data_IF_928870336953
#
_entry.id   IF_928870336953
#
_cell.length_a   1.000
_cell.length_b   1.000
_cell.length_c   1.000
_cell.angle_alpha   90.00
_cell.angle_beta   90.00
_cell.angle_gamma   90.00
#
_symmetry.space_group_name_H-M   'P 1'
#
loop_
_entity.id
_entity.type
_entity.pdbx_description
1 polymer ?
#
# COMPACT_ATOMS: atom_id res chain seq x y z
N UNK A 1 0.10 -20.22 -36.17
CA UNK A 1 0.69 -21.12 -34.81
C UNK A 1 1.81 -20.08 -35.03
N UNK A 2 2.24 -19.09 -33.80
CA UNK A 2 3.22 -18.51 -33.29
C UNK A 2 4.65 -19.76 -33.08
N UNK A 3 5.76 -19.73 -33.80
CA UNK A 3 6.67 -20.30 -33.26
C UNK A 3 7.26 -19.99 -31.34
N UNK A 4 7.67 -21.01 -31.24
CA UNK A 4 7.99 -20.94 -29.44
C UNK A 4 8.61 -20.17 -29.25
N UNK A 5 9.27 -19.14 -28.44
CA UNK A 5 10.09 -18.51 -27.94
C UNK A 5 11.45 -18.88 -27.98
N UNK A 6 12.81 -18.93 -27.88
CA UNK A 6 13.89 -19.40 -27.26
C UNK A 6 14.11 -19.95 -25.57
N UNK A 7 13.07 -19.35 -25.22
CA UNK A 7 12.80 -19.11 -23.48
C UNK A 7 12.00 -20.43 -23.48
N UNK A 8 11.05 -20.52 -24.22
CA UNK A 8 9.96 -21.92 -23.92
C UNK A 8 10.16 -23.10 -24.60
N UNK A 9 11.03 -22.92 -25.77
CA UNK A 9 12.12 -24.39 -25.78
C UNK A 9 12.44 -24.43 -25.18
N UNK A 10 13.76 -24.15 -24.24
CA UNK A 10 14.56 -24.03 -23.39
C UNK A 10 13.87 -24.28 -22.03
N UNK A 11 12.78 -24.03 -21.71
CA UNK A 11 11.80 -24.75 -20.42
C UNK A 11 11.51 -26.01 -20.59
N UNK A 12 10.82 -25.96 -21.93
CA UNK A 12 10.25 -27.62 -22.51
C UNK A 12 11.94 -28.77 -21.99
N UNK A 13 13.11 -28.12 -22.84
CA UNK A 13 13.72 -29.02 -22.66
C UNK A 13 13.94 -28.97 -21.25
N UNK A 14 14.61 -28.85 -20.53
CA UNK A 14 14.58 -29.03 -18.74
C UNK A 14 13.43 -29.93 -18.16
N UNK A 15 12.29 -29.76 -18.92
CA UNK A 15 11.40 -30.64 -18.06
C UNK A 15 11.36 -31.98 -18.62
N UNK A 16 11.44 -31.81 -19.91
CA UNK A 16 11.70 -33.42 -20.42
C UNK A 16 12.93 -33.67 -19.76
N UNK A 17 14.16 -33.59 -19.80
CA UNK A 17 15.10 -33.83 -19.11
C UNK A 17 14.84 -34.95 -17.33
N UNK A 18 14.10 -33.51 -16.83
CA UNK A 18 13.93 -34.36 -15.60
C UNK A 18 12.74 -35.32 -15.37
N UNK A 19 11.91 -35.26 -16.94
CA UNK A 19 10.97 -36.52 -16.67
C UNK A 19 11.65 -37.84 -17.57
N UNK A 20 12.66 -37.53 -17.94
CA UNK A 20 13.47 -38.88 -18.87
C UNK A 20 14.18 -39.08 -18.00
N UNK A 21 15.08 -38.07 -16.57
CA UNK A 21 15.85 -39.13 -15.59
C UNK A 21 14.94 -39.38 -14.65
N UNK A 22 14.14 -39.09 -14.55
CA UNK A 22 12.86 -40.02 -12.98
C UNK A 22 12.68 -41.34 -14.34
N UNK A 23 12.10 -41.45 -15.18
CA UNK A 23 11.91 -42.42 -15.70
C UNK A 23 12.76 -43.29 -15.93
N UNK A 24 14.00 -43.19 -16.13
CA UNK A 24 15.30 -44.24 -15.97
C UNK A 24 15.62 -44.49 -14.78
N UNK A 25 15.59 -43.58 -14.04
CA UNK A 25 15.53 -44.13 -12.36
C UNK A 25 14.49 -45.22 -11.65
N UNK A 26 13.14 -45.05 -12.69
CA UNK A 26 12.18 -45.89 -12.32
C UNK A 26 12.53 -47.53 -13.22
N UNK A 27 12.86 -47.44 -14.37
CA UNK A 27 13.14 -48.71 -14.90
C UNK A 27 14.61 -49.22 -13.96
N UNK A 28 15.86 -48.42 -13.94
CA UNK A 28 17.14 -49.13 -12.96
C UNK A 28 16.10 -50.14 -11.40
N UNK A 29 15.38 -49.23 -10.93
CA UNK A 29 15.11 -49.65 -9.93
C UNK A 29 14.24 -51.00 -10.21
N UNK A 30 13.32 -51.02 -11.11
CA UNK A 30 12.42 -52.07 -11.37
C UNK A 30 11.56 -52.48 -10.45
N UNK A 31 10.82 -51.88 -9.36
CA UNK A 31 10.35 -52.26 -8.63
C UNK A 31 9.12 -51.26 -8.38
N UNK A 32 7.70 -51.10 -8.40
CA UNK A 32 6.78 -50.53 -8.96
C UNK A 32 6.47 -49.82 -7.24
N UNK A 33 6.76 -50.70 -6.00
CA UNK A 33 6.42 -50.25 -4.66
C UNK A 33 7.52 -49.41 -4.12
N UNK A 34 9.06 -49.31 -4.68
CA UNK A 34 9.90 -48.83 -3.96
C UNK A 34 9.97 -47.22 -5.12
N UNK A 35 9.45 -46.83 -6.25
CA UNK A 35 9.45 -46.02 -7.40
C UNK A 35 9.20 -46.27 -8.68
N UNK A 36 7.69 -45.46 -9.02
CA UNK A 36 7.24 -45.69 -10.11
C UNK A 36 7.49 -44.39 -10.97
N UNK A 37 7.56 -44.67 -12.45
CA UNK A 37 7.51 -43.70 -13.93
C UNK A 37 6.57 -42.66 -13.76
N UNK A 38 6.73 -41.86 -14.29
CA UNK A 38 5.97 -40.64 -15.16
C UNK A 38 4.62 -41.18 -15.68
N UNK A 39 5.37 -42.21 -16.72
CA UNK A 39 3.73 -42.92 -17.23
C UNK A 39 3.12 -44.08 -16.61
N UNK A 40 3.31 -44.48 -15.11
CA UNK A 40 2.13 -45.10 -14.20
C UNK A 40 1.74 -44.17 -13.52
N UNK A 41 2.59 -43.13 -13.09
CA UNK A 41 1.60 -41.83 -12.32
C UNK A 41 0.36 -41.36 -12.97
N UNK A 42 0.43 -41.35 -14.28
CA UNK A 42 -0.10 -40.63 -15.34
C UNK A 42 -1.53 -41.52 -15.47
N UNK A 43 -1.11 -43.04 -15.45
CA UNK A 43 -2.02 -43.97 -15.63
C UNK A 43 -3.33 -43.97 -14.64
N UNK A 44 -2.60 -44.01 -13.39
CA UNK A 44 -3.11 -43.95 -12.11
C UNK A 44 -3.87 -42.68 -11.92
N UNK A 45 -3.33 -41.97 -12.45
CA UNK A 45 -4.19 -40.42 -11.85
C UNK A 45 -5.44 -40.96 -13.14
N UNK A 46 -5.46 -41.46 -14.37
CA UNK A 46 -6.58 -41.71 -15.17
C UNK A 46 -7.26 -42.77 -14.33
N UNK A 47 -6.81 -43.61 -13.17
CA UNK A 47 -7.61 -44.19 -12.94
C UNK A 47 -8.48 -43.84 -11.54
N UNK A 48 -7.87 -43.05 -10.91
CA UNK A 48 -8.57 -41.68 -10.11
C UNK A 48 -9.49 -40.91 -10.67
N UNK A 49 -9.26 -40.62 -11.63
CA UNK A 49 -10.40 -39.77 -12.00
C UNK A 49 -11.68 -40.46 -12.33
N UNK A 50 -11.58 -42.01 -12.45
CA UNK A 50 -12.58 -42.64 -12.79
C UNK A 50 -13.86 -42.70 -11.26
N UNK A 51 -12.86 -43.12 -10.11
CA UNK A 51 -13.12 -43.67 -9.19
C UNK A 51 -14.60 -42.05 -8.69
N UNK A 52 -15.64 -42.81 -8.26
CA UNK A 52 -17.08 -41.80 -7.77
C UNK A 52 -16.82 -41.56 -7.03
N UNK A 53 -15.95 -41.31 -5.82
CA UNK A 53 -15.64 -40.22 -4.59
C UNK A 53 -14.24 -39.45 -5.22
N UNK A 54 -13.50 -39.41 -6.28
CA UNK A 54 -12.52 -38.93 -6.58
C UNK A 54 -12.60 -37.21 -6.50
N UNK A 55 -13.93 -36.50 -7.00
CA UNK A 55 -13.94 -35.14 -7.06
C UNK A 55 -14.50 -34.51 -5.96
N UNK A 56 -15.16 -35.46 -5.15
CA UNK A 56 -15.82 -35.46 -3.94
C UNK A 56 -15.03 -35.08 -2.71
N UNK A 57 -13.62 -35.85 -2.78
CA UNK A 57 -11.95 -35.73 -2.11
C UNK A 57 -11.51 -34.60 -2.30
N UNK A 58 -11.30 -34.57 -3.74
CA UNK A 58 -10.59 -33.02 -4.38
C UNK A 58 -11.25 -31.68 -3.76
N UNK A 59 -12.79 -31.69 -3.90
CA UNK A 59 -13.13 -30.50 -3.70
C UNK A 59 -13.50 -30.16 -1.94
N UNK A 60 -13.43 -31.42 -1.60
CA UNK A 60 -14.10 -31.02 0.34
C UNK A 60 -12.61 -31.02 0.66
N UNK A 61 -11.51 -31.39 0.31
CA UNK A 61 -9.55 -30.90 0.81
C UNK A 61 -9.68 -29.40 0.64
N UNK A 62 -10.20 -28.89 -0.87
CA UNK A 62 -9.94 -28.02 -1.32
C UNK A 62 -10.37 -26.56 -0.89
N UNK A 63 -11.89 -27.24 -0.32
CA UNK A 63 -12.81 -26.01 0.22
C UNK A 63 -12.41 -25.75 1.92
N UNK A 64 -11.75 -26.54 2.21
CA UNK A 64 -11.55 -27.05 3.82
C UNK A 64 -10.14 -26.32 4.16
N UNK A 65 -9.28 -26.76 3.53
CA UNK A 65 -7.56 -25.75 3.30
C UNK A 65 -7.80 -23.90 2.87
N UNK A 66 -8.61 -23.95 1.73
CA UNK A 66 -8.95 -22.67 1.30
C UNK A 66 -9.68 -21.71 2.31
N UNK A 67 -10.67 -22.04 3.07
CA UNK A 67 -11.13 -22.20 4.20
C UNK A 67 -10.34 -21.38 5.62
N UNK A 68 -9.61 -22.40 5.72
CA UNK A 68 -8.72 -22.12 6.45
C UNK A 68 -7.50 -21.11 6.13
N UNK A 69 -7.25 -21.13 5.55
CA UNK A 69 -6.56 -19.90 4.38
C UNK A 69 -6.88 -18.77 4.62
N UNK A 70 -8.34 -18.39 3.85
CA UNK A 70 -8.94 -17.38 4.32
C UNK A 70 -9.44 -16.48 5.17
N UNK A 71 -10.02 -17.57 6.26
CA UNK A 71 -9.82 -17.07 7.55
C UNK A 71 -8.97 -16.64 8.71
N UNK A 72 -7.54 -17.35 8.05
CA UNK A 72 -6.45 -16.71 8.64
C UNK A 72 -5.70 -15.22 8.21
N UNK A 73 -6.01 -15.16 6.66
CA UNK A 73 -5.67 -14.16 5.72
C UNK A 73 -6.32 -13.03 6.43
N UNK A 74 -7.88 -13.00 6.63
CA UNK A 74 -8.51 -11.83 6.78
C UNK A 74 -8.53 -11.83 8.59
N UNK A 75 -8.32 -12.41 9.39
CA UNK A 75 -7.73 -12.41 10.49
C UNK A 75 -6.37 -12.01 10.61
N UNK A 76 -5.39 -12.62 9.98
CA UNK A 76 -4.12 -12.04 9.94
C UNK A 76 -4.20 -10.23 9.92
N UNK A 77 -4.77 -9.94 8.53
CA UNK A 77 -4.45 -8.44 8.26
C UNK A 77 -5.08 -7.59 9.80
N UNK A 78 -6.18 -8.28 9.82
CA UNK A 78 -7.35 -7.17 11.12
C UNK A 78 -6.24 -7.43 12.40
N UNK A 79 -5.67 -8.46 12.76
CA UNK A 79 -4.55 -8.10 14.20
C UNK A 79 -3.90 -7.72 13.80
N UNK A 80 -2.80 -7.79 11.92
CA UNK A 80 -1.91 -6.87 11.53
C UNK A 80 -2.55 -4.99 12.38
N UNK A 81 -3.22 -4.70 11.36
CA UNK A 81 -3.83 -3.54 11.41
C UNK A 81 -4.25 -3.01 13.08
N UNK A 82 -4.53 -3.77 13.74
CA UNK A 82 -4.84 -3.27 15.26
C UNK A 82 -3.68 -3.55 16.00
N UNK A 83 -2.67 -4.16 15.89
CA UNK A 83 -1.10 -4.43 15.94
C UNK A 83 -0.50 -2.75 15.67
N UNK A 84 -0.81 -2.66 14.72
CA UNK A 84 0.23 -1.33 14.40
C UNK A 84 -0.24 0.15 14.76
N UNK A 85 -1.95 0.27 15.00
CA UNK A 85 -2.37 1.42 15.91
C UNK A 85 -1.96 1.21 17.18
N UNK A 86 -1.86 -0.08 17.71
CA UNK A 86 -2.11 0.25 19.41
C UNK A 86 -0.42 -0.75 19.58
N UNK A 87 -0.04 -0.04 19.97
CA UNK A 87 2.02 -0.74 19.78
C UNK A 87 1.81 -2.16 21.32
N UNK A 88 0.65 -1.67 22.30
CA UNK A 88 0.84 -2.76 23.71
C UNK A 88 0.28 -3.97 22.87
N UNK A 89 -0.71 -3.83 22.18
CA UNK A 89 -1.43 -5.40 21.45
C UNK A 89 -0.07 -5.77 20.55
N UNK A 90 0.29 -5.29 19.51
CA UNK A 90 1.89 -6.28 18.91
C UNK A 90 2.96 -6.44 20.26
N UNK A 91 2.97 -5.94 21.13
CA UNK A 91 3.76 -6.20 22.26
C UNK A 91 3.32 -7.57 23.05
N UNK A 92 1.42 -7.61 23.27
CA UNK A 92 0.84 -8.79 23.74
C UNK A 92 1.37 -9.94 22.60
N UNK A 93 0.71 -9.59 21.74
CA UNK A 93 0.94 -10.74 20.38
C UNK A 93 1.86 -11.29 20.26
N UNK A 94 3.13 -10.65 20.59
CA UNK A 94 4.56 -11.49 20.29
C UNK A 94 4.97 -12.59 20.48
N UNK A 95 4.44 -12.80 22.20
CA UNK A 95 5.02 -14.60 21.97
C UNK A 95 4.21 -15.36 21.55
N UNK A 96 2.98 -14.94 21.39
CA UNK A 96 2.21 -15.63 20.76
C UNK A 96 2.19 -16.01 19.05
N UNK A 97 2.68 -14.93 18.51
CA UNK A 97 2.94 -14.91 17.33
C UNK A 97 4.71 -16.17 17.18
N UNK A 98 5.45 -15.81 17.75
CA UNK A 98 6.94 -16.39 17.63
C UNK A 98 6.08 -17.97 18.36
N UNK A 99 5.61 -17.59 19.25
CA UNK A 99 5.11 -19.86 19.40
C UNK A 99 4.46 -20.59 18.09
N UNK A 100 3.69 -19.49 17.69
CA UNK A 100 2.90 -20.42 16.65
C UNK A 100 4.03 -20.74 15.32
N UNK A 101 5.14 -19.78 14.91
CA UNK A 101 6.22 -19.91 14.34
C UNK A 101 7.47 -20.55 14.21
N UNK A 102 7.28 -20.92 15.51
CA UNK A 102 8.90 -21.90 15.77
C UNK A 102 8.02 -23.57 16.78
N UNK A 103 6.32 -23.46 16.65
CA UNK A 103 6.07 -25.09 16.77
C UNK A 103 6.24 -25.86 15.92
N UNK A 104 6.78 -27.19 15.68
CA UNK A 104 7.01 -28.21 14.50
C UNK A 104 5.36 -28.85 13.82
N UNK A 105 4.50 -28.61 13.05
CA UNK A 105 3.25 -28.57 12.73
C UNK A 105 2.90 -30.04 13.19
N UNK A 106 3.82 -30.91 12.69
CA UNK A 106 3.67 -32.23 13.07
C UNK A 106 3.01 -32.60 14.43
N UNK A 107 3.89 -31.98 15.47
CA UNK A 107 3.27 -32.49 16.83
C UNK A 107 2.01 -31.66 17.31
N UNK A 108 1.89 -30.08 16.61
CA UNK A 108 0.91 -29.43 16.65
C UNK A 108 -0.37 -30.32 16.17
N UNK A 109 -0.25 -31.22 14.75
CA UNK A 109 -1.25 -31.70 14.42
C UNK A 109 -2.04 -32.80 15.30
N UNK A 110 -1.70 -33.41 15.88
CA UNK A 110 -1.35 -33.99 16.73
C UNK A 110 -2.37 -34.00 17.92
N UNK A 111 -1.81 -32.63 18.50
CA UNK A 111 -2.77 -32.21 19.80
C UNK A 111 -3.75 -31.61 19.18
N UNK A 112 -3.87 -30.69 18.47
CA UNK A 112 -5.51 -30.37 17.00
C UNK A 112 -6.21 -31.81 17.16
N UNK A 113 -5.66 -32.47 16.54
CA UNK A 113 -6.77 -33.55 16.66
C UNK A 113 -7.94 -33.92 17.58
N UNK A 114 -6.97 -33.67 19.02
CA UNK A 114 -7.83 -34.23 20.31
C UNK A 114 -8.60 -33.15 20.24
N UNK A 115 -8.73 -32.52 20.18
CA UNK A 115 -9.62 -30.91 20.32
C UNK A 115 -10.33 -30.18 19.23
N UNK A 116 -10.05 -30.50 18.18
CA UNK A 116 -11.16 -30.33 16.46
C UNK A 116 -11.70 -31.56 16.71
N UNK A 117 -11.53 -32.84 16.69
CA UNK A 117 -11.12 -33.83 15.71
C UNK A 117 -10.87 -33.83 14.41
N UNK A 118 -10.92 -34.96 13.73
CA UNK A 118 -10.72 -35.38 12.10
C UNK A 118 -11.32 -34.41 11.33
N UNK A 119 -12.48 -33.96 11.19
CA UNK A 119 -13.51 -33.24 9.94
C UNK A 119 -12.63 -31.86 10.05
N UNK A 120 -12.26 -30.79 10.97
CA UNK A 120 -11.72 -29.90 10.80
C UNK A 120 -10.45 -29.64 10.72
N UNK A 121 -9.46 -31.19 11.08
CA UNK A 121 -8.06 -30.47 11.49
C UNK A 121 -7.62 -29.89 10.27
N UNK A 122 -7.54 -29.72 9.19
CA UNK A 122 -7.39 -29.39 7.93
C UNK A 122 -7.66 -27.71 7.76
N UNK A 123 -8.88 -27.19 8.43
CA UNK A 123 -9.48 -26.17 8.46
C UNK A 123 -8.07 -25.19 9.38
N UNK A 124 -7.99 -26.08 10.43
CA UNK A 124 -7.51 -25.76 11.53
C UNK A 124 -5.99 -25.56 11.68
N UNK A 125 -5.28 -26.34 11.08
CA UNK A 125 -3.84 -26.70 10.53
C UNK A 125 -3.50 -25.26 9.34
N UNK A 126 -4.34 -25.14 8.58
CA UNK A 126 -4.00 -24.44 7.46
C UNK A 126 -4.14 -22.85 7.97
N UNK A 127 -5.37 -22.69 8.80
CA UNK A 127 -5.08 -21.65 9.91
C UNK A 127 -3.39 -21.01 10.91
N UNK A 128 -3.97 -21.88 11.69
CA UNK A 128 -2.53 -21.65 12.46
C UNK A 128 -0.83 -21.39 11.52
N UNK A 129 -0.47 -22.05 10.40
CA UNK A 129 0.06 -21.94 10.09
C UNK A 129 0.29 -20.64 9.61
N UNK A 130 -0.79 -20.21 8.91
CA UNK A 130 -0.65 -18.99 7.89
C UNK A 130 -0.82 -17.70 8.81
N UNK A 131 -1.50 -18.10 9.68
CA UNK A 131 -1.97 -16.46 10.48
C UNK A 131 -0.78 -15.44 11.22
N UNK A 132 0.59 -16.28 11.62
CA UNK A 132 1.94 -15.68 11.55
C UNK A 132 2.35 -14.82 10.45
N UNK A 133 1.94 -15.63 9.46
CA UNK A 133 2.86 -15.44 8.44
C UNK A 133 2.19 -13.77 8.03
N UNK A 134 1.09 -13.60 7.73
CA UNK A 134 0.30 -12.63 7.54
C UNK A 134 -0.01 -11.63 8.37
N UNK A 135 -0.09 -11.83 9.44
CA UNK A 135 0.58 -10.84 10.54
C UNK A 135 1.34 -10.26 10.06
N UNK A 136 2.79 -10.97 10.52
CA UNK A 136 4.13 -9.71 10.29
C UNK A 136 4.38 -8.96 9.16
N UNK A 137 3.81 -9.81 8.21
CA UNK A 137 3.56 -9.03 6.42
C UNK A 137 3.27 -7.77 7.06
N UNK A 138 1.76 -8.11 7.27
CA UNK A 138 0.71 -6.90 7.59
C UNK A 138 1.79 -5.76 7.90
N UNK A 139 1.96 -6.00 9.47
CA UNK A 139 2.49 -5.28 10.39
C UNK A 139 3.91 -4.03 9.44
N UNK A 140 4.64 -4.94 8.20
CA UNK A 140 6.16 -4.47 7.90
C UNK A 140 5.53 -3.67 6.49
N UNK A 141 4.34 -4.33 6.10
CA UNK A 141 3.96 -3.39 5.10
C UNK A 141 3.61 -2.55 5.55
N UNK A 142 2.62 -2.33 6.40
CA UNK A 142 2.00 -0.94 6.87
C UNK A 142 3.02 0.07 7.34
N UNK A 143 4.56 -0.28 8.22
CA UNK A 143 5.39 0.29 8.19
C UNK A 143 6.10 0.78 7.48
N UNK A 144 6.08 0.46 6.12
CA UNK A 144 6.61 0.91 4.99
C UNK A 144 6.19 1.91 4.50
N UNK A 145 4.93 2.15 4.62
CA UNK A 145 4.36 3.25 4.25
C UNK A 145 5.24 4.39 4.24
N UNK A 146 5.27 5.76 2.97
CA UNK A 146 6.35 6.49 3.33
C UNK A 146 5.91 8.01 4.06
N UNK A 147 6.57 8.16 4.55
CA UNK A 147 6.34 9.64 5.97
C UNK A 147 5.94 10.46 5.17
N UNK A 148 6.47 11.15 4.37
CA UNK A 148 6.30 11.98 3.67
C UNK A 148 5.02 12.05 3.14
N UNK A 149 4.60 11.24 2.22
CA UNK A 149 3.20 10.98 2.01
C UNK A 149 2.06 11.10 3.21
N UNK A 150 2.70 10.03 4.00
CA UNK A 150 1.63 10.53 5.42
C UNK A 150 1.49 12.01 5.83
N UNK A 151 2.32 13.08 5.69
CA UNK A 151 2.28 14.02 6.06
C UNK A 151 1.82 14.93 4.85
N UNK A 152 1.94 15.06 4.28
CA UNK A 152 0.72 15.17 3.16
C UNK A 152 -0.34 14.97 3.19
N UNK A 153 -0.67 13.68 3.09
CA UNK A 153 -2.04 13.19 3.67
C UNK A 153 -2.78 13.79 4.29
N UNK A 154 -1.87 14.47 5.73
CA UNK A 154 -2.07 15.00 6.66
C UNK A 154 -2.60 16.54 6.53
N UNK A 155 -1.77 17.34 5.73
CA UNK A 155 -1.86 18.89 5.19
C UNK A 155 -3.36 18.79 3.91
N UNK A 156 -3.10 18.16 3.08
CA UNK A 156 -4.54 17.72 2.16
C UNK A 156 -5.64 17.29 3.35
N UNK A 157 -6.07 16.70 4.25
CA UNK A 157 -6.21 16.02 4.88
C UNK A 157 -7.56 14.98 4.72
N UNK A 158 -6.34 14.23 4.04
CA UNK A 158 -7.17 12.67 3.68
C UNK A 158 -7.15 11.96 4.48
N UNK A 159 -8.03 11.45 5.10
CA UNK A 159 -7.98 10.71 6.68
C UNK A 159 -8.67 9.67 6.13
N UNK A 160 -9.05 8.77 7.44
CA UNK A 160 -9.97 7.79 7.51
C UNK A 160 -9.75 6.36 6.02
N UNK A 161 -11.04 6.12 5.50
CA UNK A 161 -10.75 4.98 4.78
C UNK A 161 -10.33 5.62 3.56
N UNK A 162 -10.45 6.58 3.54
CA UNK A 162 -8.82 7.24 1.59
C UNK A 162 -8.05 7.48 2.24
N UNK A 163 -7.69 7.51 3.04
CA UNK A 163 -6.05 7.30 3.50
C UNK A 163 -5.54 5.59 3.96
N UNK A 164 -6.33 5.12 4.66
CA UNK A 164 -5.89 3.30 3.91
C UNK A 164 -6.23 3.22 2.78
N UNK A 165 -7.41 3.81 1.72
CA UNK A 165 -7.37 2.59 0.73
C UNK A 165 -5.87 3.56 -0.26
N UNK A 166 -5.46 4.87 -0.64
CA UNK A 166 -4.88 5.36 -1.19
C UNK A 166 -3.28 5.21 -0.82
N UNK A 167 -2.91 5.13 0.49
CA UNK A 167 -1.68 5.21 0.94
C UNK A 167 -0.95 4.16 1.13
N UNK A 168 -2.33 3.20 2.63
CA UNK A 168 -1.57 2.08 2.96
C UNK A 168 -1.28 1.13 2.63
N UNK A 169 -2.96 0.70 1.93
CA UNK A 169 -3.46 -0.35 0.41
C UNK A 169 -2.11 -0.23 -0.26
N UNK A 170 -1.85 0.13 -0.95
CA UNK A 170 -0.87 0.08 -2.04
C UNK A 170 0.60 0.00 -1.38
N UNK A 171 1.00 0.41 -0.14
CA UNK A 171 2.29 -0.14 0.32
C UNK A 171 2.24 -1.57 1.12
N UNK A 172 1.15 -1.92 1.47
CA UNK A 172 0.97 -3.37 2.14
C UNK A 172 0.67 -4.09 0.74
N UNK A 173 0.46 -4.32 -0.57
CA UNK A 173 0.20 -4.97 -1.32
C UNK A 173 1.38 -5.53 -1.93
N UNK A 174 2.44 -5.43 -1.67
CA UNK A 174 3.62 -6.22 -2.48
C UNK A 174 3.59 -7.13 -1.35
N UNK A 175 4.21 -6.64 0.26
CA UNK A 175 4.50 -7.45 1.15
C UNK A 175 2.91 -8.84 1.54
N UNK A 176 1.89 -8.33 1.25
CA UNK A 176 0.63 -9.12 1.12
C UNK A 176 0.96 -10.36 0.22
N UNK A 177 0.99 -9.81 -1.01
CA UNK A 177 1.28 -10.53 -2.18
C UNK A 177 2.56 -11.66 -2.29
N UNK A 178 3.96 -11.43 -1.66
CA UNK A 178 4.82 -12.38 -0.97
C UNK A 178 4.40 -13.34 0.06
N UNK A 179 3.84 -12.51 0.64
CA UNK A 179 3.40 -13.53 2.55
C UNK A 179 2.60 -14.28 1.33
N UNK A 180 1.71 -14.65 0.69
CA UNK A 180 0.38 -14.76 -0.09
C UNK A 180 1.12 -16.09 -0.61
N UNK A 181 2.23 -15.48 -1.32
CA UNK A 181 2.91 -17.06 -1.96
C UNK A 181 3.79 -18.02 -1.28
N UNK A 182 3.68 -17.49 0.26
CA UNK A 182 4.48 -18.53 1.01
C UNK A 182 3.85 -19.71 1.86
N UNK A 183 2.50 -18.19 2.33
CA UNK A 183 1.59 -19.07 3.03
C UNK A 183 0.65 -19.75 2.15
N UNK A 184 0.21 -19.50 1.13
CA UNK A 184 -0.40 -20.58 0.16
C UNK A 184 0.19 -22.10 0.24
N UNK A 185 1.60 -22.17 -0.13
CA UNK A 185 2.63 -23.15 -0.24
C UNK A 185 2.20 -24.32 1.00
N UNK A 186 2.39 -23.19 1.78
CA UNK A 186 3.01 -23.82 3.26
C UNK A 186 1.12 -24.17 3.96
N UNK A 187 -0.04 -23.75 3.84
CA UNK A 187 -1.07 -24.29 4.02
C UNK A 187 -1.81 -25.49 3.15
N UNK A 188 -1.17 -25.73 2.25
CA UNK A 188 -1.37 -26.79 1.60
C UNK A 188 -0.66 -27.87 1.92
N UNK A 189 0.56 -27.67 2.24
CA UNK A 189 1.70 -28.85 3.01
C UNK A 189 0.96 -29.33 3.85
N UNK A 190 0.43 -28.46 5.16
CA UNK A 190 0.04 -28.74 6.16
C UNK A 190 -1.32 -29.09 6.87
N UNK A 191 -2.03 -28.79 5.10
CA UNK A 191 -3.57 -28.76 5.56
C UNK A 191 -3.70 -30.61 4.91
N UNK A 192 -3.02 -30.94 4.13
CA UNK A 192 -3.14 -32.21 3.41
C UNK A 192 -2.02 -33.35 4.63
N UNK A 193 -1.19 -32.94 5.44
CA UNK A 193 -0.60 -33.37 6.25
C UNK A 193 -1.57 -33.82 7.54
N UNK A 194 -2.31 -32.93 8.17
CA UNK A 194 -2.78 -33.00 8.95
C UNK A 194 -4.01 -33.57 8.71
N UNK A 195 -4.63 -33.93 7.36
CA UNK A 195 -5.94 -35.08 6.70
C UNK A 195 -4.97 -36.70 6.97
N UNK A 196 -3.62 -36.76 6.26
CA UNK A 196 -3.20 -37.94 6.23
C UNK A 196 -2.60 -38.42 7.76
N UNK A 197 -2.65 -37.26 8.65
CA UNK A 197 -2.44 -37.71 10.43
C UNK A 197 -4.08 -37.81 10.87
N UNK A 198 -4.97 -37.17 10.47
CA UNK A 198 -6.43 -37.18 11.06
C UNK A 198 -7.32 -38.56 10.66
N UNK A 199 -7.34 -38.32 9.03
CA UNK A 199 -7.68 -39.19 8.17
C UNK A 199 -9.76 -39.20 8.08
N UNK A 200 -9.48 -37.64 7.95
CA UNK A 200 -10.91 -37.51 7.44
C UNK A 200 -11.74 -37.97 6.31
N UNK A 201 -13.00 -38.42 6.54
CA UNK A 201 -13.37 -39.19 4.95
C UNK A 201 -13.66 -38.37 3.95
N UNK A 202 -13.74 -38.38 2.71
CA UNK A 202 -13.69 -38.11 1.88
C UNK A 202 -12.68 -37.01 1.62
N UNK A 203 -11.36 -37.09 1.42
CA UNK A 203 -10.03 -36.15 1.88
C UNK A 203 -9.00 -36.55 0.73
N UNK A 204 -8.50 -35.68 0.24
CA UNK A 204 -7.01 -35.88 -0.36
C UNK A 204 -6.13 -36.90 0.42
N UNK A 205 -5.84 -36.44 1.89
CA UNK A 205 -4.97 -36.69 2.74
C UNK A 205 -5.79 -38.50 2.52
N UNK A 206 -6.89 -38.65 2.92
CA UNK A 206 -7.41 -40.12 3.23
C UNK A 206 -7.04 -41.03 2.23
N UNK A 207 -7.04 -40.36 0.68
CA UNK A 207 -6.61 -41.05 -0.58
C UNK A 207 -5.61 -41.26 -0.08
N UNK A 208 -4.27 -40.90 -0.04
CA UNK A 208 -3.41 -40.65 0.17
C UNK A 208 -2.70 -41.82 1.49
N UNK A 209 -3.57 -41.56 2.56
CA UNK A 209 -3.32 -42.55 3.63
C UNK A 209 -3.69 -44.26 3.17
N UNK A 210 -4.59 -44.06 2.37
CA UNK A 210 -5.05 -45.76 1.34
C UNK A 210 -3.94 -46.19 0.48
N UNK A 211 -3.91 -45.50 -0.17
CA UNK A 211 -2.73 -45.45 -0.79
C UNK A 211 -1.21 -45.98 -0.46
N UNK A 212 -1.00 -45.72 0.66
CA UNK A 212 0.28 -46.04 1.90
C UNK A 212 0.03 -47.14 2.15
N UNK A 213 -1.65 -47.40 2.77
CA UNK A 213 -1.75 -49.11 3.31
C UNK A 213 -1.64 -49.96 2.19
N UNK A 214 -2.27 -50.11 0.74
CA UNK A 214 -1.98 -50.40 0.03
C UNK A 214 -1.00 -50.86 -0.77
N UNK A 215 -0.17 -50.03 -0.21
CA UNK A 215 1.22 -50.22 -1.41
C UNK A 215 1.01 -50.24 -2.91
N UNK A 216 0.03 -48.86 -3.12
CA UNK A 216 -0.17 -48.67 -4.40
C UNK A 216 0.46 -47.08 -4.36
N UNK A 217 1.76 -47.43 -4.84
CA UNK A 217 2.75 -45.79 -5.12
C UNK A 217 2.47 -45.44 -6.63
N UNK A 218 1.47 -45.77 -7.41
CA UNK A 218 1.47 -45.17 -8.61
C UNK A 218 0.23 -44.28 -7.66
N UNK A 219 -1.04 -44.57 -7.09
CA UNK A 219 -1.86 -43.43 -6.34
C UNK A 219 -1.13 -42.16 -5.60
N UNK A 220 -0.22 -43.05 -4.79
CA UNK A 220 0.51 -42.31 -3.97
C UNK A 220 0.94 -41.00 -4.65
N UNK A 221 1.72 -40.85 -5.75
CA UNK A 221 2.19 -39.86 -6.37
C UNK A 221 1.46 -39.61 -7.57
N UNK A 222 0.45 -40.20 -7.66
CA UNK A 222 -0.87 -39.40 -8.57
C UNK A 222 -1.75 -38.66 -7.66
N UNK A 223 -2.15 -39.08 -5.83
CA UNK A 223 -2.69 -37.59 -5.35
C UNK A 223 -1.64 -36.43 -4.91
N UNK A 224 -0.39 -36.85 -4.92
CA UNK A 224 0.84 -36.08 -5.03
C UNK A 224 0.44 -34.82 -6.14
N UNK A 225 -0.08 -35.30 -7.21
CA UNK A 225 0.14 -34.85 -8.45
C UNK A 225 -1.29 -33.85 -8.66
N UNK A 226 -1.90 -34.42 -7.91
CA UNK A 226 -3.60 -33.76 -7.76
C UNK A 226 -3.67 -32.07 -6.46
N UNK A 227 -2.67 -32.47 -5.55
CA UNK A 227 -2.82 -31.55 -4.11
C UNK A 227 -1.43 -30.40 -5.33
N UNK A 228 -0.45 -31.03 -6.17
CA UNK A 228 0.51 -30.18 -6.72
C UNK A 228 -0.48 -28.40 -7.62
N UNK A 229 -1.38 -29.69 -8.50
CA UNK A 229 -2.04 -28.60 -9.67
C UNK A 229 -3.44 -28.56 -8.80
N UNK A 230 -3.82 -28.44 -7.80
CA UNK A 230 -5.08 -28.04 -6.78
C UNK A 230 -4.53 -26.69 -6.09
N UNK A 231 -3.10 -26.64 -5.26
CA UNK A 231 -2.40 -25.61 -4.95
C UNK A 231 -1.78 -24.66 -5.59
N UNK A 232 -1.37 -24.93 -6.84
CA UNK A 232 -0.77 -23.95 -7.69
C UNK A 232 -2.44 -23.14 -8.37
N UNK A 233 -3.84 -23.76 -8.85
CA UNK A 233 -4.93 -23.05 -9.20
C UNK A 233 -5.19 -22.27 -8.33
N UNK A 234 -5.32 -22.93 -6.73
CA UNK A 234 -5.46 -21.57 -6.04
C UNK A 234 -4.81 -20.77 -5.47
N UNK A 235 -3.23 -20.54 -5.63
CA UNK A 235 -2.27 -20.01 -5.54
C UNK A 235 -2.87 -18.58 -7.07
N UNK A 236 -2.42 -19.20 -8.01
CA UNK A 236 -2.93 -18.38 -8.97
C UNK A 236 -4.33 -17.22 -8.92
N UNK A 237 -5.43 -18.32 -8.60
CA UNK A 237 -6.55 -17.23 -8.52
C UNK A 237 -6.48 -16.37 -7.55
N UNK A 238 -6.21 -16.42 -6.77
CA UNK A 238 -5.76 -15.60 -5.22
C UNK A 238 -5.35 -14.47 -5.58
N UNK A 239 -3.50 -14.65 -5.99
CA UNK A 239 -2.71 -13.55 -6.41
C UNK A 239 -3.47 -12.69 -7.54
N UNK A 240 -4.29 -13.44 -8.32
CA UNK A 240 -5.00 -12.46 -9.75
C UNK A 240 -5.73 -11.75 -8.82
N UNK A 241 -6.74 -12.60 -7.77
CA UNK A 241 -7.71 -11.43 -7.27
C UNK A 241 -7.29 -10.44 -6.55
N UNK A 242 -6.46 -10.26 -5.86
CA UNK A 242 -5.30 -10.10 -5.06
C UNK A 242 -5.08 -8.77 -5.73
N UNK A 243 -4.49 -8.69 -6.91
CA UNK A 243 -3.87 -8.19 -7.88
C UNK A 243 -5.07 -6.81 -8.15
N UNK A 244 -6.17 -7.68 -8.58
CA UNK A 244 -7.38 -6.77 -9.18
C UNK A 244 -7.84 -5.55 -7.73
N UNK A 245 -7.51 -5.98 -6.75
CA UNK A 245 -7.89 -4.73 -5.70
C UNK A 245 -7.26 -3.66 -5.81
N UNK A 246 -5.88 -4.16 -6.59
CA UNK A 246 -5.17 -2.60 -6.75
C UNK A 246 -6.01 -1.38 -7.57
N UNK A 247 -6.15 -2.00 -8.74
CA UNK A 247 -7.04 -1.69 -9.79
C UNK A 247 -8.24 -1.10 -9.48
N UNK A 248 -9.54 -1.76 -9.10
CA UNK A 248 -10.83 -1.32 -8.49
C UNK A 248 -10.68 -0.26 -7.29
N UNK A 249 -9.71 -0.42 -6.10
CA UNK A 249 -9.46 0.45 -5.19
C UNK A 249 -9.12 2.07 -5.64
N UNK A 250 -8.27 1.79 -7.30
CA UNK A 250 -8.18 3.27 -7.93
C UNK A 250 -9.15 4.07 -8.15
N UNK A 251 -10.39 3.17 -8.18
CA UNK A 251 -11.99 4.31 -8.98
C UNK A 251 -12.52 4.77 -7.77
N UNK A 252 -12.34 6.76 -8.08
CA UNK A 252 -12.72 7.23 -6.99
C UNK A 252 -14.31 7.34 -7.07
N UNK A 253 -15.01 7.44 -5.50
CA UNK A 253 -16.21 8.03 -5.65
C UNK A 253 -16.29 9.77 -5.65
N UNK A 254 -16.83 9.94 -6.46
CA UNK A 254 -17.54 11.33 -6.13
C UNK A 254 -17.55 11.90 -4.48
N UNK A 255 -17.24 12.51 -3.71
CA UNK A 255 -17.63 12.74 -2.51
C UNK A 255 -17.37 14.23 -2.78
N UNK A 256 -18.50 14.99 -2.09
CA UNK A 256 -18.55 16.55 -2.36
C UNK A 256 -18.04 16.93 -0.99
N UNK A 257 -16.90 17.48 -0.63
CA UNK A 257 -16.81 18.49 0.61
C UNK A 257 -17.08 19.95 0.22
N UNK A 258 -17.98 20.31 1.42
CA UNK A 258 -18.48 22.03 0.87
C UNK A 258 -17.06 22.57 2.17
N UNK A 259 -16.55 22.95 1.71
CA UNK A 259 -15.83 24.00 2.34
C UNK A 259 -15.87 25.44 2.09
N UNK A 260 -16.03 26.20 2.97
CA UNK A 260 -16.19 27.82 2.78
C UNK A 260 -14.82 28.35 2.89
N UNK A 261 -14.47 29.25 1.59
CA UNK A 261 -13.05 29.53 2.19
C UNK A 261 -12.94 30.89 3.14
N UNK A 262 -12.86 31.23 4.21
CA UNK A 262 -12.10 31.79 4.86
C UNK A 262 -10.97 32.41 4.55
N UNK A 263 -11.09 34.79 4.47
CA UNK A 263 -9.75 34.93 4.56
C UNK A 263 -8.90 35.18 5.54
N UNK A 264 -7.55 34.67 5.71
CA UNK A 264 -6.92 34.21 6.80
C UNK A 264 -5.45 36.00 7.00
N UNK A 265 -6.03 36.86 7.84
CA UNK A 265 -4.71 37.68 8.32
C UNK A 265 -3.99 37.37 9.47
N UNK A 266 -3.01 37.89 8.97
CA UNK A 266 -1.78 38.22 10.18
C UNK A 266 -1.14 36.94 11.14
N UNK A 267 0.01 37.30 11.31
CA UNK A 267 1.10 36.42 12.21
C UNK A 267 2.74 36.96 12.68
N UNK A 268 2.84 37.08 13.86
CA UNK A 268 2.92 36.05 14.54
C UNK A 268 4.53 35.85 15.19
N UNK A 269 4.76 35.55 16.42
CA UNK A 269 6.72 35.38 16.86
C UNK A 269 6.63 34.27 17.20
N UNK A 270 7.59 33.75 16.54
CA UNK A 270 8.42 31.55 16.75
C UNK A 270 9.72 31.75 16.81
N UNK A 271 9.66 31.13 17.99
CA UNK A 271 11.20 30.40 18.27
C UNK A 271 11.33 28.77 18.26
N UNK A 272 12.25 28.78 16.97
CA UNK A 272 12.38 26.72 17.00
C UNK A 272 13.98 26.32 17.27
N UNK A 273 14.27 25.46 18.35
CA UNK A 273 15.32 25.40 18.49
C UNK A 273 15.68 23.39 18.04
N UNK A 274 16.67 23.36 18.16
CA UNK A 274 16.85 22.14 17.69
C UNK A 274 18.33 21.31 18.58
N UNK A 275 18.18 20.39 19.53
CA UNK A 275 19.42 20.09 20.08
C UNK A 275 20.13 20.69 20.95
N UNK A 276 19.54 22.26 21.17
CA UNK A 276 20.00 23.36 21.62
C UNK A 276 20.74 24.64 20.69
N UNK A 277 20.35 23.95 19.19
CA UNK A 277 20.71 24.93 18.02
C UNK A 277 19.69 25.56 18.11
N UNK A 278 19.61 27.21 18.31
CA UNK A 278 18.40 27.50 17.61
C UNK A 278 18.42 27.93 16.21
N UNK A 279 16.88 27.58 15.69
CA UNK A 279 16.85 27.83 14.17
C UNK A 279 15.54 28.89 13.58
N UNK A 280 14.80 29.57 14.16
CA UNK A 280 14.43 30.33 14.45
C UNK A 280 14.50 31.45 15.55
N UNK A 281 15.07 32.23 15.47
CA UNK A 281 15.23 33.31 16.57
C UNK A 281 14.19 34.23 16.65
N UNK A 282 13.05 34.71 17.36
CA UNK A 282 12.37 35.62 17.69
C UNK A 282 11.55 35.97 16.70
N UNK A 283 11.45 35.28 15.29
CA UNK A 283 10.54 35.61 14.03
C UNK A 283 9.74 36.28 13.99
N UNK A 284 9.42 36.80 13.56
CA UNK A 284 7.52 38.39 13.76
C UNK A 284 7.41 38.47 12.33
N UNK A 285 5.90 38.22 11.76
CA UNK A 285 5.48 38.60 10.68
C UNK A 285 4.88 38.98 10.37
N UNK A 286 4.47 39.93 9.72
CA UNK A 286 2.62 40.18 9.45
C UNK A 286 2.45 40.06 8.05
N UNK A 287 1.93 39.34 7.32
CA UNK A 287 1.50 38.45 6.29
C UNK A 287 0.31 38.46 5.67
N UNK A 288 -0.36 39.36 4.54
CA UNK A 288 -1.32 39.62 3.82
C UNK A 288 -1.62 38.88 3.30
N UNK A 289 -3.08 38.47 2.43
CA UNK A 289 -3.50 38.19 1.60
C UNK A 289 -3.13 38.85 0.01
N UNK A 290 -2.74 39.84 -0.04
CA UNK A 290 -3.07 40.90 -0.86
C UNK A 290 -2.18 40.91 -2.05
N UNK A 291 -0.79 40.10 -1.98
CA UNK A 291 0.47 39.85 -2.26
C UNK A 291 0.98 38.35 -2.30
N UNK A 292 1.55 38.07 -2.82
CA UNK A 292 2.57 36.86 -2.81
C UNK A 292 4.07 37.61 -1.40
N UNK A 293 4.35 36.24 -0.85
CA UNK A 293 5.47 36.65 0.21
C UNK A 293 6.60 35.69 -0.66
N UNK A 294 7.44 36.09 -0.40
CA UNK A 294 9.03 35.51 -0.96
C UNK A 294 10.05 35.51 0.06
N UNK A 295 10.25 34.03 0.65
CA UNK A 295 11.06 33.71 1.75
C UNK A 295 12.46 33.36 1.25
N UNK A 296 13.58 34.61 1.39
CA UNK A 296 14.71 33.96 0.84
C UNK A 296 15.60 34.07 2.20
N UNK A 297 16.71 32.60 1.96
CA UNK A 297 17.54 32.71 3.15
C UNK A 297 18.29 31.93 2.68
N UNK A 298 19.76 31.63 2.75
CA UNK A 298 20.98 30.63 2.59
C UNK A 298 20.08 29.43 3.08
N UNK A 299 20.79 27.80 2.79
CA UNK A 299 20.24 26.58 3.17
C UNK A 299 20.49 26.34 4.05
N UNK A 300 19.49 25.79 5.26
CA UNK A 300 20.13 25.60 6.93
C UNK A 300 19.29 26.68 7.75
N UNK A 301 19.32 27.90 6.89
CA UNK A 301 18.39 28.94 8.16
C UNK A 301 16.96 28.72 8.49
N UNK A 302 16.93 27.88 8.55
CA UNK A 302 15.16 27.75 8.92
C UNK A 302 13.70 27.13 8.09
N UNK A 303 13.68 27.89 6.68
CA UNK A 303 12.83 28.01 5.96
C UNK A 303 11.87 26.97 5.99
N UNK A 304 12.03 25.94 5.60
CA UNK A 304 11.41 24.73 5.60
C UNK A 304 10.72 24.05 7.06
N UNK A 305 11.94 24.69 8.16
CA UNK A 305 11.66 24.26 9.73
C UNK A 305 10.17 25.48 9.79
N UNK A 306 10.19 26.61 9.34
CA UNK A 306 8.88 27.74 9.34
C UNK A 306 7.54 27.22 8.42
N UNK A 307 7.81 26.62 7.59
CA UNK A 307 6.85 26.01 6.68
C UNK A 307 5.98 25.02 7.40
N UNK A 308 7.10 24.23 8.19
CA UNK A 308 6.17 22.58 8.44
C UNK A 308 5.76 23.11 10.05
N UNK A 309 5.81 24.30 10.97
CA UNK A 309 5.21 24.72 11.92
C UNK A 309 4.21 25.65 11.66
N UNK A 310 4.20 26.35 10.11
CA UNK A 310 3.29 26.93 9.28
C UNK A 310 1.79 25.71 9.42
N UNK A 311 2.42 24.73 8.42
CA UNK A 311 1.42 23.73 8.18
C UNK A 311 0.65 22.74 9.37
N UNK A 312 1.24 22.95 10.28
CA UNK A 312 1.17 22.06 11.79
C UNK A 312 1.47 20.77 11.62
N UNK A 313 2.67 20.34 11.03
CA UNK A 313 3.44 19.74 11.06
C UNK A 313 4.53 19.43 12.04
N UNK A 314 4.96 20.40 12.74
CA UNK A 314 6.19 21.21 13.86
C UNK A 314 5.55 21.85 14.76
N UNK A 315 5.78 21.67 16.25
CA UNK A 315 5.69 21.96 17.19
C UNK A 315 6.61 23.60 17.47
N UNK A 316 5.86 25.24 17.31
CA UNK A 316 7.03 26.18 17.67
C UNK A 316 7.59 25.24 19.79
N UNK A 317 8.65 26.13 19.86
CA UNK A 317 8.97 25.78 21.41
C UNK A 317 8.54 26.93 22.54
N UNK A 318 8.27 28.05 21.00
CA UNK A 318 7.52 29.32 21.62
C UNK A 318 7.04 30.36 21.15
N UNK A 319 5.56 31.39 21.65
CA UNK A 319 5.46 32.15 20.23
C UNK A 319 4.01 31.25 19.46
N UNK A 320 3.24 32.26 19.31
CA UNK A 320 2.26 31.89 18.81
C UNK A 320 2.12 32.79 17.28
N UNK A 321 0.71 31.51 16.54
CA UNK A 321 0.57 31.94 14.86
C UNK A 321 -0.87 32.82 15.57
N UNK A 322 -1.23 33.53 15.03
CA UNK A 322 -2.83 34.23 14.85
C UNK A 322 -3.14 34.56 13.71
N UNK A 323 -4.39 33.86 13.17
CA UNK A 323 -4.87 33.74 12.12
C UNK A 323 -5.98 34.85 12.61
N UNK A 324 -6.02 36.14 11.30
CA UNK A 324 -7.15 36.89 11.64
C UNK A 324 -8.42 36.91 10.97
N UNK A 325 -9.94 36.43 10.63
CA UNK A 325 -10.35 36.54 10.26
C UNK A 325 -11.40 37.49 9.94
N UNK A 326 -11.75 38.56 8.80
CA UNK A 326 -12.45 39.30 8.65
C UNK A 326 -13.66 39.87 9.24
N UNK A 327 -14.24 39.38 10.93
CA UNK A 327 -15.17 39.89 11.52
C UNK A 327 -14.65 39.91 13.09
N UNK A 328 -14.78 40.93 14.09
CA UNK A 328 -14.19 40.67 15.00
C UNK A 328 -15.33 40.39 15.94
N UNK A 329 -15.82 39.22 15.94
CA UNK A 329 -16.24 38.56 17.26
C UNK A 329 -15.57 38.02 18.05
N UNK A 330 -15.14 38.29 19.55
CA UNK A 330 -13.90 37.86 20.86
C UNK A 330 -14.73 36.65 20.90
N UNK A 331 -14.05 35.17 21.37
CA UNK A 331 -14.49 34.09 21.45
C UNK A 331 -15.53 33.94 22.50
N UNK A 332 -17.07 34.81 21.55
CA UNK A 332 -17.94 33.80 23.55
C UNK A 332 -17.82 32.19 23.33
N UNK A 333 -17.48 31.79 24.90
CA UNK A 333 -17.59 30.29 25.02
C UNK A 333 -18.96 29.72 25.00
N UNK A 334 -19.52 29.58 23.61
CA UNK A 334 -20.41 28.72 24.00
C UNK A 334 -20.37 27.36 23.39
N UNK A 335 -20.25 26.21 24.28
CA UNK A 335 -20.19 24.60 23.98
C UNK A 335 -19.09 24.44 22.93
N UNK A 336 -18.25 24.33 23.12
CA UNK A 336 -17.39 22.78 23.06
C UNK A 336 -17.24 22.10 21.30
N UNK A 337 -16.98 23.13 20.48
CA UNK A 337 -16.31 23.47 19.42
C UNK A 337 -15.65 24.64 19.04
N UNK A 338 -14.15 23.87 18.98
CA UNK A 338 -13.13 25.35 18.32
C UNK A 338 -13.61 25.10 16.82
N UNK A 339 -13.81 26.12 16.61
CA UNK A 339 -13.96 26.69 15.20
C UNK A 339 -12.53 26.22 14.30
N UNK A 340 -12.68 25.24 12.89
CA UNK A 340 -11.40 24.38 12.69
C UNK A 340 -10.81 25.89 12.04
N UNK A 341 -9.54 25.92 12.24
CA UNK A 341 -8.33 26.88 12.33
C UNK A 341 -8.70 27.27 10.76
N UNK A 342 -8.11 27.63 9.76
CA UNK A 342 -7.60 28.35 8.69
C UNK A 342 -7.25 26.90 7.58
N UNK A 343 -7.26 26.48 6.46
CA UNK A 343 -7.36 25.39 5.53
C UNK A 343 -5.37 26.21 5.00
N UNK A 344 -4.38 25.74 5.46
CA UNK A 344 -3.24 25.83 4.51
C UNK A 344 -2.64 24.53 4.27
N UNK A 345 -2.66 24.75 2.65
CA UNK A 345 -1.84 23.71 1.70
C UNK A 345 -0.60 24.10 1.33
N UNK A 346 0.34 22.73 1.03
CA UNK A 346 1.76 23.03 0.83
C UNK A 346 2.17 22.31 -0.56
N UNK A 347 3.20 22.88 -1.17
CA UNK A 347 3.61 22.35 -2.22
C UNK A 347 5.01 22.23 -1.72
N UNK A 348 5.22 20.89 -1.13
CA UNK A 348 6.82 20.36 -0.62
C UNK A 348 8.21 20.44 -1.42
N UNK A 349 9.60 20.79 -1.02
CA UNK A 349 10.30 20.71 -1.98
C UNK A 349 10.54 19.61 -2.33
N UNK A 350 10.22 18.05 -2.03
CA UNK A 350 9.81 16.89 -2.37
C UNK A 350 8.51 17.27 -3.02
N UNK A 351 8.37 16.59 -4.25
CA UNK A 351 6.79 16.43 -4.81
C UNK A 351 5.76 15.46 -3.76
N UNK A 352 6.21 14.57 -3.20
CA UNK A 352 5.48 13.74 -2.37
C UNK A 352 3.64 13.13 -3.28
N UNK A 353 4.17 12.90 -4.50
CA UNK A 353 2.93 12.13 -5.24
C UNK A 353 2.91 10.70 -4.62
N UNK A 354 2.09 10.29 -4.81
CA UNK A 354 1.24 9.16 -5.20
C UNK A 354 1.83 8.74 -6.47
N UNK A 355 3.28 7.75 -6.61
CA UNK A 355 3.92 7.29 -7.48
C UNK A 355 3.16 6.52 -9.05
N UNK A 356 2.70 5.60 -8.22
CA UNK A 356 1.34 4.46 -9.17
C UNK A 356 0.40 5.40 -9.31
N UNK A 357 0.09 6.46 -9.19
CA UNK A 357 -1.38 7.57 -9.33
C UNK A 357 -0.80 7.94 -10.76
N UNK A 358 -2.02 7.81 -11.61
CA UNK A 358 -2.18 9.73 -12.70
C UNK A 358 -1.82 10.83 -12.01
N UNK A 359 -1.17 12.07 -12.55
CA UNK A 359 -1.32 13.24 -12.64
C UNK A 359 -2.81 13.51 -11.84
N UNK A 360 -3.86 13.42 -12.42
CA UNK A 360 -5.58 13.04 -12.85
C UNK A 360 -5.79 12.55 -10.87
N UNK A 361 -5.23 11.15 -10.59
CA UNK A 361 -5.81 10.86 -9.75
C UNK A 361 -4.97 11.23 -8.22
N UNK A 362 -3.83 11.87 -8.40
CA UNK A 362 -3.46 12.64 -7.37
C UNK A 362 -3.83 14.13 -7.39
N UNK A 363 -4.29 15.01 -8.22
CA UNK A 363 -5.04 15.34 -7.63
C UNK A 363 -6.38 15.31 -7.35
N UNK A 364 -7.25 14.69 -7.68
CA UNK A 364 -8.62 14.20 -7.21
C UNK A 364 -8.59 13.04 -5.61
N UNK A 365 -7.04 13.24 -5.14
CA UNK A 365 -6.51 12.21 -3.83
C UNK A 365 -6.73 13.94 -2.73
N UNK A 366 -6.45 15.04 -3.23
CA UNK A 366 -6.25 16.14 -2.93
C UNK A 366 -7.52 16.80 -2.72
N UNK A 367 -8.45 16.80 -3.86
CA UNK A 367 -10.26 17.10 -4.30
C UNK A 367 -10.94 16.36 -4.76
N UNK A 368 -11.63 15.48 -4.25
CA UNK A 368 -12.54 14.43 -4.34
C UNK A 368 -13.77 14.66 -5.36
N UNK A 369 -14.09 15.72 -5.12
CA UNK A 369 -14.91 16.72 -5.45
C UNK A 369 -14.91 16.65 -7.01
N UNK A 370 -13.64 17.18 -7.52
CA UNK A 370 -13.21 17.35 -8.55
C UNK A 370 -12.93 16.14 -9.62
N UNK A 371 -14.00 16.46 -10.89
CA UNK A 371 -14.65 15.24 -12.18
C UNK A 371 -13.13 14.92 -12.66
N UNK A 372 -12.77 14.05 -13.46
CA UNK A 372 -12.01 13.54 -13.76
C UNK A 372 -11.52 14.56 -15.48
N UNK A 373 -12.85 14.57 -16.00
CA UNK A 373 -12.32 15.92 -17.19
C UNK A 373 -12.36 17.24 -16.60
N UNK A 374 -12.86 17.26 -15.61
CA UNK A 374 -12.22 19.08 -14.58
C UNK A 374 -10.69 19.03 -14.43
N UNK A 375 -9.79 17.70 -13.48
CA UNK A 375 -8.74 17.60 -13.22
C UNK A 375 -7.93 17.56 -14.69
N UNK A 376 -8.71 16.79 -15.83
CA UNK A 376 -7.96 17.09 -16.78
C UNK A 376 -7.17 18.25 -17.92
N UNK A 377 -8.67 19.38 -17.79
CA UNK A 377 -8.80 20.43 -17.97
C UNK A 377 -8.08 21.36 -17.15
N UNK A 378 -7.88 21.57 -16.08
CA UNK A 378 -6.26 21.95 -15.59
C UNK A 378 -4.99 21.89 -15.65
N UNK A 379 -5.23 20.15 -15.71
CA UNK A 379 -3.58 19.96 -16.06
C UNK A 379 -3.68 20.50 -17.54
N UNK A 380 -4.24 20.22 -18.68
CA UNK A 380 -3.51 20.28 -19.79
C UNK A 380 -2.83 21.64 -19.70
N UNK A 381 -3.43 22.55 -18.94
CA UNK A 381 -2.72 24.15 -18.96
C UNK A 381 -1.33 23.95 -19.01
N UNK A 382 -0.55 23.32 -18.12
CA UNK A 382 1.02 23.04 -17.46
C UNK A 382 1.50 21.82 -17.75
N UNK A 383 0.99 20.68 -18.53
CA UNK A 383 1.19 19.23 -18.56
C UNK A 383 0.79 19.14 -20.09
N UNK A 384 1.86 18.17 -20.68
CA UNK A 384 1.14 17.25 -22.00
C UNK A 384 0.50 16.30 -21.73
N UNK A 385 -0.89 16.43 -23.14
CA UNK A 385 -1.64 15.94 -22.73
C UNK A 385 -1.35 13.95 -22.77
N UNK A 386 -0.15 13.56 -23.40
CA UNK A 386 -0.14 11.71 -23.12
C UNK A 386 0.34 11.86 -21.52
N UNK A 387 0.62 12.89 -20.90
CA UNK A 387 0.97 11.99 -19.50
C UNK A 387 -0.15 12.09 -18.34
N UNK A 388 -1.29 12.81 -18.66
CA UNK A 388 -2.16 12.90 -17.85
C UNK A 388 -2.61 11.85 -17.45
N UNK A 389 -2.67 10.36 -18.00
CA UNK A 389 -3.20 9.21 -17.85
C UNK A 389 -1.73 7.88 -17.44
N UNK A 390 -0.61 8.46 -17.42
CA UNK A 390 0.32 7.27 -17.31
C UNK A 390 1.15 7.79 -15.48
N UNK A 391 1.11 6.38 -14.95
CA UNK A 391 1.75 6.82 -13.48
C UNK A 391 3.14 8.15 -13.47
N UNK A 392 2.79 9.08 -12.20
CA UNK A 392 3.81 9.65 -11.86
C UNK A 392 5.33 9.42 -11.87
N UNK A 393 5.36 7.97 -11.60
CA UNK A 393 6.68 7.60 -11.52
C UNK A 393 7.36 7.27 -12.98
N UNK A 394 6.65 7.05 -14.03
CA UNK A 394 6.84 7.47 -15.53
C UNK A 394 7.38 8.58 -16.08
N UNK A 395 6.87 9.98 -15.48
CA UNK A 395 7.00 11.21 -15.54
C UNK A 395 8.42 11.84 -14.99
N UNK A 396 8.74 12.84 -15.78
CA UNK A 396 10.25 13.51 -15.73
C UNK A 396 9.82 14.97 -14.21
N UNK A 397 10.89 14.84 -13.47
CA UNK A 397 10.75 15.94 -12.13
C UNK A 397 10.71 17.16 -12.72
N UNK A 398 10.61 17.83 -13.68
CA UNK A 398 9.40 19.03 -13.93
C UNK A 398 8.28 18.60 -14.21
N UNK A 399 7.83 17.96 -14.89
CA UNK A 399 5.85 16.96 -14.71
C UNK A 399 5.57 16.72 -13.29
N UNK A 400 6.42 16.10 -12.53
CA UNK A 400 6.01 15.66 -11.14
C UNK A 400 5.76 17.07 -10.37
N UNK A 401 6.97 17.82 -10.57
CA UNK A 401 6.71 19.05 -9.82
C UNK A 401 5.34 19.86 -10.27
N UNK A 402 5.05 20.40 -11.32
CA UNK A 402 3.62 21.04 -11.94
C UNK A 402 2.70 20.14 -11.73
N UNK A 403 2.44 18.86 -11.35
CA UNK A 403 1.71 17.82 -10.57
C UNK A 403 1.21 17.97 -9.30
N UNK A 404 2.41 18.27 -8.54
CA UNK A 404 2.55 18.60 -7.01
C UNK A 404 1.59 20.14 -6.91
N UNK A 405 2.10 21.34 -7.62
CA UNK A 405 1.44 22.09 -8.20
C UNK A 405 0.47 22.32 -7.93
N UNK A 406 0.08 21.86 -9.18
CA UNK A 406 -1.17 21.99 -9.34
C UNK A 406 -2.32 20.81 -7.92
N UNK A 407 -1.98 20.19 -7.84
CA UNK A 407 -2.66 19.69 -6.69
C UNK A 407 -2.54 20.07 -5.53
N UNK A 408 -2.33 21.23 -4.90
CA UNK A 408 -2.34 22.58 -4.08
C UNK A 408 -3.17 23.67 -4.31
N UNK A 409 -3.08 24.01 -5.63
CA UNK A 409 -4.12 24.98 -6.08
C UNK A 409 -5.25 24.34 -6.22
N UNK A 410 -5.54 23.51 -7.08
CA UNK A 410 -6.84 22.75 -6.84
C UNK A 410 -7.76 22.81 -6.06
N UNK A 411 -7.01 22.45 -4.80
CA UNK A 411 -7.81 22.25 -3.65
C UNK A 411 -8.01 23.50 -2.48
N UNK A 412 -9.40 23.74 -2.53
CA UNK A 412 -9.81 24.70 -1.47
C UNK A 412 -9.21 25.13 -0.42
N UNK A 413 -8.60 26.31 -0.44
CA UNK A 413 -7.45 26.50 0.70
C UNK A 413 -7.50 28.45 0.84
N UNK A 414 -7.25 28.96 2.48
CA UNK A 414 -7.16 29.73 2.82
C UNK A 414 -5.79 30.48 2.77
N UNK A 415 -4.57 29.42 2.54
CA UNK A 415 -3.34 29.72 2.04
C UNK A 415 -2.60 28.71 1.64
N UNK A 416 -1.92 29.13 0.91
CA UNK A 416 -0.83 28.12 0.04
C UNK A 416 0.70 28.46 0.37
N UNK A 417 1.40 27.24 1.14
CA UNK A 417 3.20 27.33 1.37
C UNK A 417 3.71 26.16 0.14
N UNK A 418 5.01 27.15 -0.30
CA UNK A 418 5.66 26.12 -1.93
C UNK A 418 7.04 26.69 -1.37
N UNK A 419 7.60 25.43 -0.71
CA UNK A 419 9.05 25.33 -0.97
C UNK A 419 9.51 25.07 -1.98
N UNK A 420 10.49 25.90 -2.92
CA UNK A 420 11.01 26.17 -3.72
C UNK A 420 10.37 25.34 -5.52
N UNK A 421 9.23 26.04 -4.94
CA UNK A 421 8.10 25.62 -6.32
C UNK A 421 8.85 25.72 -7.62
N UNK A 422 9.88 26.11 -7.77
CA UNK A 422 10.08 26.45 -9.41
C UNK A 422 11.29 25.66 -9.51
N UNK A 423 12.00 24.59 -8.65
CA UNK A 423 13.16 24.15 -8.55
C UNK A 423 12.81 23.02 -10.21
N UNK A 424 14.05 22.73 -10.80
CA UNK A 424 14.11 21.81 -11.89
C UNK A 424 12.96 22.55 -13.26
N UNK A 425 12.65 23.61 -13.36
CA UNK A 425 11.54 24.08 -14.50
C UNK A 425 12.65 24.76 -15.53
N UNK A 426 12.37 24.43 -16.49
CA UNK A 426 12.57 25.56 -17.72
C UNK A 426 12.37 27.16 -17.09
N UNK A 427 12.61 27.82 -18.33
CA UNK A 427 12.18 29.35 -17.81
C UNK A 427 10.63 29.64 -18.67
N UNK A 428 10.12 28.81 -19.81
CA UNK A 428 9.05 28.80 -20.45
C UNK A 428 8.14 28.41 -19.26
N UNK A 429 8.36 27.29 -19.21
CA UNK A 429 7.72 26.08 -18.22
C UNK A 429 7.61 27.24 -16.85
N UNK A 430 8.12 27.73 -16.06
CA UNK A 430 8.02 28.63 -15.17
C UNK A 430 7.12 29.81 -15.43
N UNK A 431 7.30 30.89 -16.47
CA UNK A 431 6.77 31.96 -16.54
C UNK A 431 4.89 30.84 -16.61
N UNK A 432 4.89 30.33 -17.64
CA UNK A 432 3.56 29.40 -17.55
C UNK A 432 2.65 28.93 -16.21
N UNK A 433 3.98 28.63 -15.10
CA UNK A 433 3.36 28.02 -14.28
C UNK A 433 2.95 29.42 -13.11
N UNK A 434 3.98 30.16 -13.05
CA UNK A 434 3.55 31.54 -12.45
C UNK A 434 2.38 32.08 -12.79
N UNK A 435 2.14 32.22 -13.58
CA UNK A 435 0.76 32.41 -14.09
C UNK A 435 -0.28 31.68 -13.64
N UNK A 436 -0.06 30.38 -14.08
CA UNK A 436 -1.53 29.73 -13.13
C UNK A 436 -1.18 30.37 -11.84
N UNK A 437 -0.44 30.16 -10.88
CA UNK A 437 -0.46 30.38 -9.82
C UNK A 437 -1.42 31.58 -9.50
N UNK A 438 -0.48 32.45 -9.74
CA UNK A 438 -1.31 34.12 -9.87
C UNK A 438 -2.72 34.44 -10.00
N UNK A 439 -3.35 33.67 -11.37
CA UNK A 439 -4.27 33.71 -11.60
C UNK A 439 -5.38 32.51 -10.30
N UNK A 440 -4.78 31.45 -9.51
CA UNK A 440 -5.15 30.23 -9.01
C UNK A 440 -5.86 31.13 -7.02
N UNK A 441 -4.31 31.28 -6.95
CA UNK A 441 -4.47 32.41 -5.51
C UNK A 441 -4.74 33.37 -5.26
N UNK A 442 -6.01 33.91 -5.95
CA UNK A 442 -7.07 35.01 -5.95
C UNK A 442 -7.34 35.28 -4.49
N UNK A 443 -6.93 35.99 -3.82
CA UNK A 443 -7.83 36.42 -2.20
C UNK A 443 -7.60 35.01 -1.20
N UNK A 444 -5.95 34.14 -1.70
CA UNK A 444 -5.55 33.46 -0.72
C UNK A 444 -3.91 33.85 0.03
N UNK A 445 -3.72 33.76 0.71
CA UNK A 445 -2.39 33.87 1.86
C UNK A 445 -1.57 33.20 0.74
N UNK A 446 -0.41 33.40 -0.38
CA UNK A 446 0.60 32.72 -0.78
C UNK A 446 1.99 33.52 -0.11
N UNK A 447 2.50 32.26 0.47
CA UNK A 447 3.93 32.17 0.79
C UNK A 447 4.82 31.06 0.03
N UNK A 448 6.16 31.57 -0.29
CA UNK A 448 6.97 30.86 -1.02
C UNK A 448 8.10 30.87 -0.63
N UNK A 449 9.12 29.90 -0.82
CA UNK A 449 10.74 30.18 -0.93
C UNK A 449 10.90 30.07 -1.87
N UNK A 450 12.32 30.87 -2.30
CA UNK A 450 12.50 30.77 -3.53
C UNK A 450 14.47 30.90 -3.23
N UNK A 451 15.35 30.35 -3.78
CA UNK A 451 16.84 31.12 -4.00
C UNK A 451 17.10 32.90 -5.10
N UNK A 452 15.87 32.60 -5.94
CA UNK A 452 16.28 33.56 -7.24
C UNK A 452 14.86 34.94 -7.29
N UNK A 453 15.95 36.03 -6.92
CA UNK A 453 15.39 37.10 -6.67
C UNK A 453 13.76 37.10 -7.92
N UNK A 454 14.71 36.86 -9.57
CA UNK A 454 13.16 37.02 -10.42
C UNK A 454 12.41 36.24 -10.34
N UNK A 455 12.19 35.03 -9.29
CA UNK A 455 10.94 34.34 -9.24
C UNK A 455 10.08 35.32 -8.59
N UNK A 456 10.22 36.14 -7.29
CA UNK A 456 9.51 37.54 -6.56
C UNK A 456 9.40 38.57 -7.63
N UNK A 457 9.96 38.99 -8.36
CA UNK A 457 9.84 39.93 -9.49
C UNK A 457 8.75 39.24 -10.32
N UNK A 458 8.64 38.04 -10.99
CA UNK A 458 7.48 37.44 -11.77
C UNK A 458 6.39 37.73 -10.99
N UNK A 459 6.21 37.13 -9.60
CA UNK A 459 5.31 37.01 -8.92
C UNK A 459 4.86 38.05 -8.56
N UNK A 460 5.09 39.34 -8.12
CA UNK A 460 5.17 40.80 -7.73
C UNK A 460 4.72 40.71 -6.64
N UNK A 461 5.54 40.29 -6.21
CA UNK A 461 5.40 39.56 -4.08
C UNK A 461 6.47 39.87 -3.71
N UNK A 462 6.20 40.53 -2.23
CA UNK A 462 7.07 40.89 -1.49
C UNK A 462 8.43 40.20 -0.97
N UNK A 463 9.01 40.27 -0.81
CA UNK A 463 10.77 39.50 -0.30
C UNK A 463 10.77 39.65 1.22
N UNK A 464 11.24 38.77 2.17
CA UNK A 464 11.18 38.69 3.12
C UNK A 464 12.86 37.65 3.19
N UNK A 465 14.17 38.46 3.74
CA UNK A 465 15.26 37.72 4.05
C UNK A 465 15.28 37.22 5.62
N UNK A 466 15.45 36.01 5.77
CA UNK A 466 16.03 35.43 7.40
C UNK A 466 16.99 35.58 7.09
N UNK A 467 17.64 35.97 8.64
CA UNK A 467 19.37 36.06 9.07
C UNK A 467 19.02 35.37 10.22
#
# INVERSE_FOLDING_TARGET
MKRPSHRQLRSCLIVLFWLILWQSGAWIINNNILLVGPFEVIHGLAALLRESGFWLSVFTSFAKISLGFLAAFVLGILLGWLAFQIPFLQEFLAPVIAFLKSVPVASFVILALIWAGSKNLSVLIAFLVVIPIIYVNTIAGLNSTDPQLLEMAEVFSVTGWRKIRFLYWPALLPYLSSACRTALGMSWKSGVAAEVIGVPDNTIGEGLYMSKIYLDTAGLFAWTLVIILASGLFERLFLLLLEQTEKHFLLFPSFSAKSRPRNPQKLLILCKSFQGTEVLNKLSLTLSPDKPWCIMAPSGYGKTTLFRILLGLETADSGSIQWTGSKEEPPEKKGGKESPGPRILAVFQENRLCETFSPIDNIRLAVPSLSRQAAARELKRVLPEDCLHRPVSSLSGGMKRRTAILRAMAAPSDAIIMDEPFTGLDEETKEMVIQYILEKSCGKLLILSTHQEEDALLLGGETIHLE
#
